data_IF_652260179729
#
_entry.id   IF_652260179729
#
_cell.length_a   1.000
_cell.length_b   1.000
_cell.length_c   1.000
_cell.angle_alpha   90.00
_cell.angle_beta   90.00
_cell.angle_gamma   90.00
#
_symmetry.space_group_name_H-M   'P 1'
#
loop_
_entity.id
_entity.type
_entity.pdbx_description
1 polymer ?
#
# COMPACT_ATOMS: atom_id res chain seq x y z
N UNK A 1 3.43 55.69 18.29
CA UNK A 1 4.05 54.80 17.38
C UNK A 1 4.62 53.16 17.44
N UNK A 2 5.89 53.66 18.38
CA UNK A 2 6.20 51.67 19.05
C UNK A 2 5.20 50.51 18.99
N UNK A 3 3.79 51.17 19.96
CA UNK A 3 2.89 50.15 20.52
C UNK A 3 1.93 49.17 19.17
N UNK A 4 1.91 50.36 18.21
CA UNK A 4 1.07 49.96 16.60
C UNK A 4 1.42 49.24 16.06
N UNK A 5 3.28 49.59 16.49
CA UNK A 5 4.26 48.01 15.44
C UNK A 5 4.33 46.69 16.19
N UNK A 6 4.43 46.54 17.27
CA UNK A 6 4.16 45.74 17.82
C UNK A 6 2.92 44.92 17.83
N UNK A 7 1.78 45.15 17.16
CA UNK A 7 0.54 44.83 16.75
C UNK A 7 0.45 44.46 15.82
N UNK A 8 1.01 44.85 14.82
CA UNK A 8 1.43 44.56 13.41
C UNK A 8 2.15 43.49 13.23
N UNK A 9 3.24 43.08 14.03
CA UNK A 9 4.10 41.98 13.98
C UNK A 9 3.69 40.75 14.18
N UNK A 10 2.68 40.82 15.36
CA UNK A 10 2.02 39.56 16.04
C UNK A 10 0.76 39.13 15.06
N UNK A 11 0.16 39.67 14.17
CA UNK A 11 -0.88 39.52 13.32
C UNK A 11 -0.20 38.16 12.36
N UNK A 12 1.01 38.72 11.97
CA UNK A 12 1.95 38.07 10.71
C UNK A 12 2.01 36.72 11.51
N UNK A 13 2.38 36.24 12.34
CA UNK A 13 2.75 35.05 12.79
C UNK A 13 1.23 33.83 13.36
N UNK A 14 0.80 33.84 12.58
CA UNK A 14 -0.57 32.99 13.10
C UNK A 14 -1.73 32.48 11.46
N UNK A 15 -1.11 33.04 10.62
CA UNK A 15 -1.07 32.76 8.95
C UNK A 15 0.07 31.50 8.71
N UNK A 16 0.97 31.15 9.66
CA UNK A 16 1.73 29.53 8.79
C UNK A 16 0.86 28.82 9.02
N UNK A 17 0.58 27.80 7.77
CA UNK A 17 0.52 26.14 7.58
C UNK A 17 -0.46 25.73 8.65
N UNK A 18 -2.20 26.16 7.87
CA UNK A 18 -2.94 25.17 7.15
C UNK A 18 -2.39 24.91 5.80
N UNK A 19 -1.92 23.69 6.22
CA UNK A 19 -2.09 22.34 5.32
C UNK A 19 -1.12 21.42 5.60
N UNK A 20 -1.44 20.22 6.49
CA UNK A 20 -1.12 18.73 6.46
C UNK A 20 -2.02 18.00 4.90
N UNK A 21 -1.34 18.29 4.12
CA UNK A 21 -1.32 17.79 2.60
C UNK A 21 -0.46 16.74 2.44
N UNK A 22 -1.26 15.36 2.73
CA UNK A 22 -0.26 14.36 1.50
C UNK A 22 0.80 14.16 1.90
N UNK A 23 0.98 12.62 2.86
CA UNK A 23 1.82 11.56 2.16
C UNK A 23 1.01 10.44 2.67
N UNK A 24 -0.22 9.91 1.83
CA UNK A 24 -0.62 8.48 1.74
C UNK A 24 0.47 7.77 1.39
N UNK A 25 1.28 7.42 1.41
CA UNK A 25 2.31 6.84 0.44
C UNK A 25 1.97 6.12 -0.61
N UNK A 26 1.79 6.45 -1.77
CA UNK A 26 1.67 6.10 -3.05
C UNK A 26 2.55 5.00 -3.43
N UNK A 27 2.20 4.02 -3.34
CA UNK A 27 2.81 2.75 -3.33
C UNK A 27 2.41 2.25 -4.74
N UNK A 28 3.71 2.81 -5.81
CA UNK A 28 4.06 2.48 -6.82
C UNK A 28 3.72 0.78 -6.95
N UNK A 29 2.38 0.02 -7.46
CA UNK A 29 1.60 -0.75 -7.56
C UNK A 29 0.01 -0.49 -7.33
N UNK A 30 -0.05 0.98 -8.16
CA UNK A 30 -1.21 1.62 -7.96
C UNK A 30 -3.20 1.00 -7.96
N UNK A 31 -2.99 -0.23 -7.99
CA UNK A 31 -4.51 -0.53 -8.05
C UNK A 31 -4.90 -2.02 -6.88
N UNK A 32 -4.02 -2.69 -6.59
CA UNK A 32 -4.15 -3.59 -5.74
C UNK A 32 -5.65 -3.06 -4.63
N UNK A 33 -6.81 -3.82 -5.11
CA UNK A 33 -8.35 -3.34 -4.25
C UNK A 33 -8.48 -4.21 -3.00
N UNK A 34 -8.83 -3.80 -2.28
CA UNK A 34 -9.83 -4.95 -1.63
C UNK A 34 -10.70 -5.50 -1.93
N UNK A 35 -10.90 -7.30 -1.61
CA UNK A 35 -11.74 -7.52 -2.94
C UNK A 35 -11.17 -7.72 -4.35
N UNK A 36 -10.14 -7.24 -4.67
CA UNK A 36 -9.75 -7.79 -6.34
C UNK A 36 -9.30 -9.43 -6.29
N UNK A 37 -9.38 -9.99 -7.40
CA UNK A 37 -8.68 -11.44 -7.94
C UNK A 37 -7.38 -11.07 -8.18
N UNK A 38 -6.64 -11.63 -7.60
CA UNK A 38 -5.09 -11.88 -8.08
C UNK A 38 -4.58 -12.87 -8.09
N UNK A 39 -3.23 -13.16 -8.86
CA UNK A 39 -2.86 -14.70 -8.95
C UNK A 39 -1.50 -14.66 -8.15
N UNK A 40 -1.55 -15.67 -6.80
CA UNK A 40 -0.52 -15.89 -6.27
C UNK A 40 0.04 -16.81 -5.97
N UNK A 41 1.47 -17.23 -5.47
CA UNK A 41 2.18 -18.25 -5.39
C UNK A 41 1.12 -18.77 -4.76
N UNK A 42 1.10 -20.42 -5.34
CA UNK A 42 0.43 -21.52 -4.72
C UNK A 42 1.26 -22.79 -3.97
N UNK A 43 2.59 -22.45 -3.76
CA UNK A 43 3.61 -23.78 -3.55
C UNK A 43 2.71 -24.29 -1.81
N UNK A 44 2.72 -25.30 -1.45
CA UNK A 44 2.59 -25.70 -0.55
C UNK A 44 3.30 -25.73 0.80
N UNK A 45 4.56 -25.07 0.76
CA UNK A 45 5.59 -24.06 1.56
C UNK A 45 5.79 -23.06 1.50
N UNK A 46 4.25 -22.24 0.15
CA UNK A 46 4.05 -20.61 0.54
C UNK A 46 5.48 -19.76 0.47
N UNK A 47 6.91 -20.34 0.28
CA UNK A 47 7.80 -19.42 0.51
C UNK A 47 8.15 -17.95 -0.35
N UNK A 48 7.13 -18.15 -2.22
CA UNK A 48 7.41 -17.18 -2.64
C UNK A 48 6.39 -15.71 -2.35
N UNK A 49 7.40 -14.67 -3.12
CA UNK A 49 6.40 -13.42 -3.00
C UNK A 49 6.06 -13.23 -4.51
N UNK A 50 5.53 -13.58 -5.00
CA UNK A 50 4.95 -13.41 -6.39
C UNK A 50 3.76 -13.37 -6.34
N UNK A 51 2.85 -12.30 -7.04
CA UNK A 51 1.78 -11.92 -7.00
C UNK A 51 1.91 -11.36 -8.87
N UNK A 52 1.24 -11.35 -9.36
CA UNK A 52 0.25 -10.90 -11.22
C UNK A 52 -1.23 -10.90 -11.17
N UNK A 53 -1.55 -9.98 -12.25
CA UNK A 53 -2.77 -9.70 -12.45
C UNK A 53 -3.16 -10.67 -13.72
N UNK A 54 -2.39 -11.51 -14.20
CA UNK A 54 -2.23 -12.80 -15.55
C UNK A 54 -2.16 -14.19 -14.74
N UNK A 55 -3.10 -15.31 -14.97
CA UNK A 55 -2.39 -16.23 -14.89
C UNK A 55 -1.15 -16.70 -15.58
N UNK A 56 0.07 -17.85 -14.72
CA UNK A 56 1.46 -17.84 -15.04
C UNK A 56 1.58 -18.97 -13.68
N UNK A 57 3.33 -18.84 -14.29
CA UNK A 57 4.19 -19.98 -12.97
C UNK A 57 4.84 -18.89 -11.97
N UNK A 58 4.83 -19.37 -10.95
CA UNK A 58 5.64 -18.96 -9.82
C UNK A 58 7.54 -19.09 -10.24
N UNK A 59 8.23 -18.57 -10.08
CA UNK A 59 9.60 -19.15 -9.96
C UNK A 59 10.07 -20.41 -9.81
N UNK A 60 9.44 -21.24 -8.74
CA UNK A 60 9.75 -23.04 -8.76
C UNK A 60 8.47 -23.81 -9.94
N UNK A 61 8.08 -22.75 -10.77
CA UNK A 61 7.43 -23.47 -11.88
C UNK A 61 6.05 -24.83 -11.51
N UNK A 62 5.37 -23.77 -10.15
CA UNK A 62 4.50 -24.19 -9.61
C UNK A 62 3.30 -23.20 -10.24
N UNK A 63 2.55 -23.70 -10.88
CA UNK A 63 1.26 -22.80 -11.19
C UNK A 63 0.62 -21.65 -10.28
N UNK A 64 0.46 -20.21 -10.32
CA UNK A 64 -0.09 -19.36 -9.69
C UNK A 64 -1.64 -19.46 -9.47
N UNK A 65 -1.83 -19.75 -7.96
CA UNK A 65 -3.41 -19.83 -8.06
C UNK A 65 -4.12 -18.27 -7.56
N UNK A 66 -5.30 -18.41 -8.14
CA UNK A 66 -6.36 -17.70 -7.66
C UNK A 66 -6.69 -17.00 -6.42
N UNK A 67 -7.01 -16.25 -6.06
CA UNK A 67 -7.05 -15.48 -4.60
C UNK A 67 -7.51 -14.16 -4.50
N UNK A 68 -8.09 -13.75 -3.44
CA UNK A 68 -9.02 -12.67 -3.55
C UNK A 68 -8.14 -11.67 -2.11
N UNK A 69 -7.96 -10.32 -2.21
CA UNK A 69 -7.56 -9.46 -1.67
C UNK A 69 -8.22 -8.95 -0.47
N UNK A 70 -7.59 -9.60 1.25
CA UNK A 70 -8.56 -9.50 2.16
C UNK A 70 -8.32 -7.98 2.62
N UNK A 71 -7.32 -7.42 2.71
CA UNK A 71 -6.78 -6.89 3.66
C UNK A 71 -5.19 -6.27 2.89
N UNK A 72 -5.12 -5.18 3.28
CA UNK A 72 -3.44 -4.13 2.84
C UNK A 72 -3.17 -3.27 4.00
N UNK A 73 -1.86 -3.91 4.36
CA UNK A 73 -1.99 -2.69 5.68
C UNK A 73 -0.31 -3.07 5.73
N UNK A 74 0.72 -2.13 6.11
CA UNK A 74 2.02 -2.24 6.50
C UNK A 74 3.21 -2.64 5.32
N UNK A 75 2.63 -2.00 4.25
CA UNK A 75 2.95 -2.50 3.20
C UNK A 75 3.31 -3.90 2.53
N UNK A 76 2.15 -4.85 3.23
CA UNK A 76 1.68 -5.69 2.80
C UNK A 76 0.15 -6.43 2.51
N UNK A 77 -0.07 -6.79 1.19
CA UNK A 77 -1.56 -7.44 0.77
C UNK A 77 -1.33 -8.58 1.34
N UNK A 78 -2.64 -9.25 1.87
CA UNK A 78 -2.74 -10.47 2.76
C UNK A 78 -3.92 -10.90 1.17
N UNK A 79 -3.46 -11.66 0.93
CA UNK A 79 -4.68 -12.75 -0.32
C UNK A 79 -5.57 -13.96 0.65
N UNK A 80 -5.94 -14.21 0.31
CA UNK A 80 -7.27 -15.15 0.89
C UNK A 80 -7.01 -16.38 -0.37
N UNK A 81 -6.16 -17.12 -0.22
CA UNK A 81 -6.26 -18.23 -1.53
C UNK A 81 -6.26 -20.05 -0.74
N UNK A 82 -7.31 -20.92 -1.68
CA UNK A 82 -7.44 -22.22 -0.69
C UNK A 82 -7.93 -22.11 0.38
N UNK A 83 -8.42 -21.23 0.97
CA UNK A 83 -8.87 -20.92 2.14
C UNK A 83 -7.93 -20.52 3.03
N UNK A 84 -6.58 -20.06 3.04
CA UNK A 84 -5.80 -19.61 3.58
C UNK A 84 -5.52 -18.02 3.32
N UNK A 85 -5.05 -17.04 4.37
CA UNK A 85 -4.93 -15.82 4.32
C UNK A 85 -3.34 -15.91 4.16
N UNK A 86 -2.34 -15.48 3.16
CA UNK A 86 -1.17 -15.14 3.05
C UNK A 86 -0.67 -13.68 2.86
N UNK A 87 0.05 -13.27 3.22
CA UNK A 87 0.88 -11.90 3.55
C UNK A 87 1.73 -11.54 2.42
N UNK A 88 1.60 -11.09 1.30
CA UNK A 88 2.96 -10.63 0.29
C UNK A 88 3.16 -9.29 0.05
N UNK A 89 4.25 -8.97 0.07
CA UNK A 89 5.29 -7.87 0.20
C UNK A 89 4.83 -7.06 -0.61
N UNK A 90 4.64 -5.45 -0.98
CA UNK A 90 4.43 -4.74 -1.93
C UNK A 90 5.73 -4.18 -2.49
N UNK A 91 7.18 -4.64 -2.11
CA UNK A 91 8.55 -3.93 -2.45
C UNK A 91 8.11 -4.43 -4.36
N UNK A 92 8.33 -2.88 -4.48
CA UNK A 92 8.94 -2.97 -6.01
C UNK A 92 10.10 -3.79 -6.46
N UNK A 93 10.31 -4.72 -7.01
CA UNK A 93 11.80 -4.74 -7.70
C UNK A 93 12.18 -4.60 -8.46
#
# INVERSE_FOLDING_TARGET
MKKRMIILLAILAFLGCATEQNNKPEVVLNEVKIGEAVYVCGCPMMCCNSISRSPGRCSCNVPLKLGTVSRIRDGRVYVAVSGREKAFLLTKK
#
